data_IF_821410499834
#
_entry.id   IF_821410499834
#
_cell.length_a   1.000
_cell.length_b   1.000
_cell.length_c   1.000
_cell.angle_alpha   90.00
_cell.angle_beta   90.00
_cell.angle_gamma   90.00
#
_symmetry.space_group_name_H-M   'P 1'
#
loop_
_entity.id
_entity.type
_entity.pdbx_description
1 polymer ?
#
# COMPACT_ATOMS: atom_id res chain seq x y z
N UNK A 1 32.24 2.27 31.79
CA UNK A 1 30.72 2.28 32.25
C UNK A 1 29.99 3.53 31.63
N UNK A 2 30.82 4.64 31.10
CA UNK A 2 30.31 6.02 30.09
C UNK A 2 29.69 5.73 28.45
N UNK A 3 30.09 4.37 27.93
CA UNK A 3 29.31 4.13 26.50
C UNK A 3 28.07 3.44 26.15
N UNK A 4 27.49 3.23 27.15
CA UNK A 4 26.00 2.29 27.36
C UNK A 4 25.24 3.38 27.31
N UNK A 5 25.49 4.69 28.06
CA UNK A 5 24.25 5.32 28.11
C UNK A 5 24.04 6.50 27.17
N UNK A 6 25.28 6.40 26.43
CA UNK A 6 25.21 7.28 25.11
C UNK A 6 23.96 6.37 23.64
N UNK A 7 24.57 5.21 24.17
CA UNK A 7 24.05 4.35 22.69
C UNK A 7 22.42 4.51 22.96
N UNK A 8 22.05 3.89 24.34
CA UNK A 8 20.94 3.98 24.95
C UNK A 8 19.85 5.25 24.57
N UNK A 9 20.44 6.30 24.13
CA UNK A 9 19.83 7.68 24.32
C UNK A 9 19.76 7.95 22.83
N UNK A 10 20.75 7.74 22.01
CA UNK A 10 20.74 7.65 20.63
C UNK A 10 19.44 6.67 19.94
N UNK A 11 19.57 5.38 20.15
CA UNK A 11 18.14 4.42 19.86
C UNK A 11 17.26 5.08 20.36
N UNK A 12 16.53 5.28 21.87
CA UNK A 12 15.49 6.32 22.50
C UNK A 12 14.96 7.29 21.71
N UNK A 13 16.02 7.80 21.22
CA UNK A 13 15.86 9.57 20.29
C UNK A 13 15.55 8.99 18.64
N UNK A 14 16.00 8.19 18.34
CA UNK A 14 16.15 7.42 16.95
C UNK A 14 14.40 6.73 16.74
N UNK A 15 14.09 5.73 17.84
CA UNK A 15 12.89 5.65 17.95
C UNK A 15 11.74 6.92 18.26
N UNK A 16 11.75 7.78 19.23
CA UNK A 16 10.96 8.55 19.11
C UNK A 16 10.59 9.41 18.09
N UNK A 17 11.55 9.71 17.02
CA UNK A 17 11.96 10.30 16.07
C UNK A 17 10.60 9.87 15.08
N UNK A 18 11.02 8.23 14.81
CA UNK A 18 10.05 7.11 14.38
C UNK A 18 8.76 7.43 14.43
N UNK A 19 7.65 7.56 15.66
CA UNK A 19 6.67 7.46 15.67
C UNK A 19 6.31 8.99 15.35
N UNK A 20 6.87 9.82 15.49
CA UNK A 20 6.29 11.09 14.73
C UNK A 20 6.23 11.72 13.01
N UNK A 21 7.43 10.25 13.17
CA UNK A 21 7.37 10.53 11.33
C UNK A 21 6.10 9.55 10.50
N UNK A 22 5.10 8.43 10.68
CA UNK A 22 4.43 8.37 10.07
C UNK A 22 3.18 9.31 9.95
N UNK A 23 2.88 10.31 9.26
CA UNK A 23 1.83 11.19 9.35
C UNK A 23 0.20 10.78 9.28
N UNK A 24 0.24 9.72 8.77
CA UNK A 24 -0.91 8.71 8.58
C UNK A 24 -1.63 8.32 9.89
N UNK A 25 -0.99 7.95 10.99
CA UNK A 25 -1.24 7.31 12.02
C UNK A 25 -2.41 8.14 13.43
N UNK A 26 -2.44 9.32 12.70
CA UNK A 26 -3.03 10.01 13.51
C UNK A 26 -4.54 11.00 13.32
N UNK A 27 -4.93 11.54 12.16
CA UNK A 27 -5.95 11.85 11.59
C UNK A 27 -6.43 10.81 10.52
N UNK A 28 -8.11 10.31 9.96
CA UNK A 28 -8.89 10.25 8.93
C UNK A 28 -8.29 10.84 7.89
N UNK A 29 -8.09 10.63 6.30
CA UNK A 29 -7.75 11.24 4.98
C UNK A 29 -9.04 12.01 4.99
N UNK A 30 -10.02 11.84 5.47
CA UNK A 30 -11.20 13.12 5.32
C UNK A 30 -10.77 14.14 5.66
N UNK A 31 -10.48 14.43 6.57
CA UNK A 31 -10.43 15.88 8.02
C UNK A 31 -9.16 16.21 7.01
N UNK A 32 -7.67 15.70 6.54
CA UNK A 32 -7.07 16.61 5.95
C UNK A 32 -7.53 17.97 5.00
N UNK A 33 -6.62 18.75 4.63
CA UNK A 33 -6.99 19.81 3.86
C UNK A 33 -6.77 19.44 2.71
N UNK A 34 -7.87 20.23 1.68
CA UNK A 34 -8.31 19.78 0.36
C UNK A 34 -6.96 19.29 -0.58
N UNK A 35 -6.18 20.13 -0.39
CA UNK A 35 -4.80 19.61 -1.64
C UNK A 35 -4.03 18.21 -1.11
N UNK A 36 -4.13 18.05 0.09
CA UNK A 36 -3.59 16.28 0.49
C UNK A 36 -4.89 15.38 0.23
N UNK A 37 -5.96 15.45 0.80
CA UNK A 37 -6.93 14.42 0.09
C UNK A 37 -6.76 14.39 -1.44
N UNK A 38 -6.45 15.34 -2.45
CA UNK A 38 -6.24 14.96 -3.69
C UNK A 38 -4.53 14.35 -3.92
N UNK A 39 -3.81 15.01 -3.34
CA UNK A 39 -2.50 13.83 -2.97
C UNK A 39 -2.70 12.81 -2.82
N UNK A 40 -3.34 12.15 -1.82
CA UNK A 40 -3.63 10.86 -1.44
C UNK A 40 -4.55 9.77 -2.56
N UNK A 41 -5.57 10.92 -3.27
CA UNK A 41 -6.39 10.51 -4.08
C UNK A 41 -5.94 10.23 -5.34
N UNK A 42 -4.78 10.71 -5.75
CA UNK A 42 -4.05 10.94 -7.36
C UNK A 42 -4.19 9.48 -7.78
N UNK A 43 -5.01 9.08 -9.02
CA UNK A 43 -4.54 8.35 -9.84
C UNK A 43 -2.75 8.17 -10.08
N UNK A 44 -2.28 6.49 -10.41
CA UNK A 44 -1.01 6.19 -10.20
C UNK A 44 -0.91 5.60 -11.75
N UNK A 45 0.22 6.26 -12.38
CA UNK A 45 0.66 5.22 -13.48
C UNK A 45 1.81 3.93 -13.43
N UNK A 46 2.31 3.86 -11.94
CA UNK A 46 3.34 3.06 -11.67
C UNK A 46 2.22 2.00 -11.23
N UNK A 47 1.34 1.31 -11.71
CA UNK A 47 0.44 0.22 -11.73
C UNK A 47 0.05 -0.54 -12.65
N UNK A 48 0.49 -1.76 -12.45
CA UNK A 48 -0.04 -3.14 -13.03
C UNK A 48 -1.23 -3.59 -12.99
N UNK A 49 -2.27 -3.45 -13.70
CA UNK A 49 -3.77 -3.77 -13.47
C UNK A 49 -4.36 -2.56 -13.01
N UNK A 50 -5.19 -2.81 -12.31
CA UNK A 50 -5.71 -1.33 -11.35
C UNK A 50 -5.57 -0.94 -10.18
N UNK A 51 -4.50 -1.88 -9.38
CA UNK A 51 -3.78 -2.07 -8.16
C UNK A 51 -2.41 -2.67 -7.85
N UNK A 52 -2.20 -2.86 -8.41
CA UNK A 52 -0.80 -3.98 -7.99
C UNK A 52 0.61 -2.68 -8.19
N UNK A 53 0.61 -1.90 -7.41
CA UNK A 53 1.32 -1.04 -7.08
C UNK A 53 1.80 0.36 -6.50
N UNK A 54 2.30 1.27 -6.72
CA UNK A 54 2.37 2.27 -6.14
C UNK A 54 1.10 3.49 -6.37
N UNK A 55 -0.23 3.61 -5.44
CA UNK A 55 -1.24 4.05 -5.77
C UNK A 55 -1.95 3.12 -6.70
N UNK A 56 -3.32 3.69 -6.62
CA UNK A 56 -4.08 2.74 -7.75
C UNK A 56 -4.27 3.92 -9.07
N UNK A 57 -4.93 2.66 -10.01
CA UNK A 57 -4.72 3.20 -11.23
C UNK A 57 -5.87 4.56 -11.57
N UNK A 58 -7.05 4.71 -10.53
CA UNK A 58 -7.93 5.84 -10.63
C UNK A 58 -7.78 6.53 -9.16
N UNK A 59 -7.23 6.10 -8.33
CA UNK A 59 -6.98 7.10 -6.94
C UNK A 59 -7.89 6.43 -6.01
N UNK A 60 -8.48 5.30 -6.18
CA UNK A 60 -9.60 4.73 -4.87
C UNK A 60 -9.50 3.46 -5.66
N UNK A 61 -10.34 2.76 -4.66
CA UNK A 61 -10.63 1.31 -4.53
C UNK A 61 -11.81 0.62 -5.43
N UNK A 62 -12.31 1.90 -6.40
CA UNK A 62 -13.66 1.62 -7.32
C UNK A 62 -13.83 0.69 -8.77
N UNK A 63 -12.51 1.01 -8.92
CA UNK A 63 -12.49 0.21 -10.26
C UNK A 63 -12.33 -1.62 -10.09
N UNK A 64 -12.80 -2.24 -11.29
CA UNK A 64 -12.80 -3.69 -10.97
C UNK A 64 -11.56 -4.12 -11.60
N UNK A 65 -10.78 -4.96 -10.64
CA UNK A 65 -9.59 -5.76 -10.93
C UNK A 65 -9.61 -6.67 -12.38
N UNK A 66 -8.61 -6.30 -13.07
CA UNK A 66 -8.51 -7.12 -14.06
C UNK A 66 -8.12 -8.14 -14.61
N UNK A 67 -7.11 -9.10 -13.71
CA UNK A 67 -7.00 -10.43 -13.48
C UNK A 67 -6.96 -10.71 -12.17
N UNK A 68 -6.65 -12.13 -12.27
CA UNK A 68 -6.16 -12.93 -11.08
C UNK A 68 -4.88 -12.24 -9.77
N UNK A 69 -4.00 -11.73 -10.41
CA UNK A 69 -2.91 -11.20 -9.63
C UNK A 69 -3.48 -9.64 -8.97
N UNK A 70 -4.39 -8.79 -9.75
CA UNK A 70 -4.62 -7.54 -9.57
C UNK A 70 -6.11 -7.76 -8.30
N UNK A 71 -6.48 -8.97 -8.50
CA UNK A 71 -7.84 -8.99 -7.14
C UNK A 71 -7.03 -9.57 -6.38
N UNK A 72 -5.93 -10.28 -6.26
CA UNK A 72 -4.58 -10.53 -5.01
C UNK A 72 -4.30 -8.79 -4.28
N UNK A 73 -3.79 -8.15 -5.44
CA UNK A 73 -3.26 -6.90 -4.99
C UNK A 73 -4.72 -5.72 -4.64
N UNK A 74 -5.86 -5.98 -4.91
CA UNK A 74 -7.36 -5.21 -4.42
C UNK A 74 -7.37 -5.59 -2.99
N UNK A 75 -7.18 -6.88 -2.64
CA UNK A 75 -7.73 -7.36 -1.66
C UNK A 75 -6.72 -6.72 -0.36
N UNK A 76 -5.68 -6.78 -0.91
CA UNK A 76 -4.70 -6.36 0.10
C UNK A 76 -4.30 -4.87 0.10
N UNK A 77 -4.77 -3.92 -0.78
CA UNK A 77 -5.15 -2.33 -0.51
C UNK A 77 -6.24 -1.93 0.37
N UNK A 78 -7.55 -3.18 0.25
CA UNK A 78 -8.80 -2.86 1.02
C UNK A 78 -8.27 -3.23 2.52
N UNK A 79 -7.24 -4.75 2.67
CA UNK A 79 -7.16 -5.14 3.75
C UNK A 79 -6.19 -3.93 4.69
N UNK A 80 -5.45 -2.99 4.02
CA UNK A 80 -4.44 -1.75 4.47
C UNK A 80 -5.53 -0.70 5.07
N UNK A 81 -7.33 -0.45 4.21
CA UNK A 81 -7.81 0.60 4.65
C UNK A 81 -8.68 -0.20 5.96
N UNK A 82 -8.93 -1.22 5.67
CA UNK A 82 -9.51 -1.61 7.25
C UNK A 82 -9.07 -2.45 8.44
N UNK A 83 -7.64 -2.62 8.38
CA UNK A 83 -7.10 -2.61 9.54
C UNK A 83 -5.65 -1.84 10.13
N UNK A 84 -5.54 -1.67 11.12
CA UNK A 84 -4.47 -0.96 11.96
C UNK A 84 -2.85 -1.73 11.94
N UNK A 85 -2.92 -3.39 11.61
CA UNK A 85 -2.00 -3.76 11.90
C UNK A 85 -1.48 -4.51 10.42
N UNK A 86 -0.59 -3.81 9.68
CA UNK A 86 -0.65 -3.95 8.05
C UNK A 86 0.26 -5.47 7.86
N UNK A 87 1.06 -6.24 8.97
CA UNK A 87 1.77 -7.23 8.64
C UNK A 87 1.12 -8.85 7.96
N UNK A 88 -0.25 -8.91 8.86
CA UNK A 88 -1.70 -9.80 8.05
C UNK A 88 -1.55 -9.84 6.52
N UNK A 89 -1.50 -7.93 6.67
CA UNK A 89 -2.08 -7.80 4.68
C UNK A 89 -1.13 -8.26 3.77
N UNK A 90 0.24 -8.00 4.37
CA UNK A 90 1.51 -8.27 3.22
C UNK A 90 1.92 -9.84 3.55
N UNK A 91 1.41 -10.74 4.43
CA UNK A 91 1.62 -11.94 4.33
C UNK A 91 0.61 -12.34 4.24
N UNK A 92 -0.62 -12.21 4.10
CA UNK A 92 -1.55 -12.76 2.96
C UNK A 92 -1.01 -12.51 1.61
N UNK A 93 -0.67 -10.92 1.45
CA UNK A 93 -0.49 -10.55 -0.45
C UNK A 93 0.64 -11.38 -0.50
N UNK A 94 1.76 -11.99 -0.01
CA UNK A 94 2.82 -12.87 -0.48
C UNK A 94 2.68 -14.43 -0.16
N UNK A 95 1.91 -14.44 0.51
CA UNK A 95 1.17 -16.17 0.23
C UNK A 95 0.68 -16.20 -1.22
N UNK A 96 -0.88 -15.14 -1.34
CA UNK A 96 -1.47 -15.89 -2.71
C UNK A 96 -1.11 -15.02 -3.84
N UNK A 97 0.23 -14.28 -3.94
CA UNK A 97 1.11 -13.83 -4.91
C UNK A 97 2.35 -14.94 -5.18
N UNK A 98 2.52 -15.92 -4.04
CA UNK A 98 3.30 -16.69 -4.43
C UNK A 98 3.00 -17.72 -5.34
N UNK A 99 1.75 -18.28 -4.76
CA UNK A 99 0.85 -18.85 -5.67
C UNK A 99 0.34 -18.69 -7.12
N UNK A 100 0.61 -17.44 -7.50
CA UNK A 100 0.70 -17.05 -8.89
C UNK A 100 1.68 -17.28 -9.62
N UNK A 101 2.98 -16.97 -8.76
CA UNK A 101 3.99 -16.93 -9.25
C UNK A 101 4.46 -18.09 -9.83
N UNK A 102 4.40 -19.64 -8.74
CA UNK A 102 4.43 -20.78 -9.10
C UNK A 102 3.58 -21.46 -10.30
N UNK A 103 2.14 -20.83 -10.51
CA UNK A 103 1.17 -21.73 -11.39
C UNK A 103 1.72 -21.96 -12.73
N UNK A 104 2.39 -22.72 -13.51
CA UNK A 104 3.11 -22.41 -14.89
C UNK A 104 2.10 -22.19 -15.85
N UNK A 105 0.59 -22.51 -15.69
CA UNK A 105 -0.36 -22.70 -16.45
C UNK A 105 -0.99 -21.20 -16.61
N UNK A 106 -0.23 -20.34 -15.65
CA UNK A 106 -0.33 -18.54 -15.88
C UNK A 106 0.83 -18.23 -16.67
N UNK A 107 -0.01 -17.04 -17.47
CA UNK A 107 1.23 -15.78 -18.60
C UNK A 107 2.75 -15.89 -17.76
N UNK A 108 3.44 -16.10 -18.47
CA UNK A 108 4.49 -15.31 -18.35
C UNK A 108 5.16 -14.09 -17.00
N UNK A 109 4.52 -13.31 -17.70
CA UNK A 109 4.21 -11.94 -17.59
C UNK A 109 3.52 -11.70 -16.44
N UNK A 110 2.39 -12.13 -15.77
CA UNK A 110 1.72 -12.42 -14.75
C UNK A 110 2.74 -12.98 -13.39
N UNK A 111 3.45 -14.07 -13.76
CA UNK A 111 4.54 -14.58 -12.77
C UNK A 111 5.11 -13.66 -12.53
N UNK A 112 6.10 -13.21 -13.62
CA UNK A 112 7.09 -12.44 -13.19
C UNK A 112 6.65 -10.80 -12.32
N UNK A 113 5.43 -10.87 -12.44
CA UNK A 113 5.00 -9.03 -11.76
C UNK A 113 4.60 -9.67 -10.41
N UNK A 114 3.74 -11.28 -10.27
CA UNK A 114 3.90 -11.55 -8.76
C UNK A 114 4.97 -11.80 -7.75
N UNK A 115 6.06 -12.32 -8.70
CA UNK A 115 7.45 -12.71 -8.26
C UNK A 115 8.22 -11.08 -7.69
N UNK A 116 7.59 -10.17 -8.58
CA UNK A 116 7.95 -8.91 -7.61
C UNK A 116 7.39 -8.17 -6.77
N UNK A 117 6.22 -8.47 -6.50
CA UNK A 117 5.35 -8.49 -5.20
C UNK A 117 5.96 -9.19 -4.19
N UNK A 118 6.09 -10.64 -4.27
CA UNK A 118 6.59 -11.63 -3.45
C UNK A 118 8.25 -11.02 -2.49
N UNK A 119 8.94 -10.54 -3.89
CA UNK A 119 10.21 -9.74 -3.23
C UNK A 119 10.26 -8.65 -2.54
N UNK A 120 9.40 -7.45 -3.04
CA UNK A 120 8.99 -6.20 -2.22
C UNK A 120 8.62 -6.67 -1.08
N UNK A 121 7.64 -7.43 -0.22
CA UNK A 121 6.68 -7.59 0.52
C UNK A 121 7.47 -8.69 1.73
N UNK A 122 8.41 -9.95 1.15
CA UNK A 122 9.25 -10.51 1.82
C UNK A 122 9.86 -9.86 3.12
N UNK A 123 10.49 -8.30 2.72
CA UNK A 123 11.16 -7.28 3.54
C UNK A 123 10.97 -7.03 4.74
N UNK A 124 9.41 -7.50 5.03
CA UNK A 124 8.69 -7.12 6.34
C UNK A 124 8.18 -5.60 6.62
N UNK A 125 8.47 -4.90 5.84
CA UNK A 125 8.27 -3.20 5.89
C UNK A 125 7.38 -3.25 7.00
N UNK A 126 6.15 -3.70 7.12
CA UNK A 126 4.73 -4.10 8.63
C UNK A 126 5.99 -3.84 9.65
N UNK A 127 6.60 -4.44 10.08
CA UNK A 127 7.53 -4.94 11.25
C UNK A 127 8.36 -3.51 11.31
N UNK A 128 8.50 -2.35 10.68
CA UNK A 128 9.31 -1.10 10.93
C UNK A 128 8.22 -0.16 11.24
N UNK A 129 7.39 -0.38 10.17
CA UNK A 129 6.20 0.50 10.15
C UNK A 129 4.83 -0.30 10.11
N UNK A 130 4.41 -0.67 11.25
CA UNK A 130 2.95 -1.43 11.58
C UNK A 130 1.63 -1.03 11.36
N UNK A 131 2.03 0.73 10.95
CA UNK A 131 0.79 1.16 10.37
C UNK A 131 0.57 1.83 9.03
N UNK A 132 1.92 1.19 8.07
CA UNK A 132 2.46 1.12 6.67
C UNK A 132 3.21 2.58 6.67
N UNK A 133 3.93 2.93 5.91
CA UNK A 133 4.62 3.63 4.85
C UNK A 133 3.68 4.46 4.08
N UNK A 134 3.18 4.00 3.70
CA UNK A 134 2.21 4.85 2.89
C UNK A 134 0.42 5.69 3.12
N UNK A 135 0.44 6.56 2.64
CA UNK A 135 -1.24 7.11 2.88
C UNK A 135 -1.59 5.71 2.87
N UNK A 136 -2.95 5.98 3.05
CA UNK A 136 -3.77 4.86 3.23
C UNK A 136 -5.11 5.27 1.93
N UNK A 137 -5.22 4.43 1.12
CA UNK A 137 -6.57 4.64 -0.01
C UNK A 137 -7.40 4.65 0.17
N UNK A 138 -8.55 5.91 -0.30
CA UNK A 138 -9.63 5.72 0.13
C UNK A 138 -10.05 4.65 -0.80
N UNK A 139 -11.34 4.44 -0.25
CA UNK A 139 -12.32 3.35 -0.80
C UNK A 139 -12.97 4.08 -1.52
N UNK A 140 -13.65 5.21 -1.75
CA UNK A 140 -14.19 5.64 -3.08
C UNK A 140 -13.40 7.66 -2.63
N UNK A 141 -12.98 8.28 -3.65
CA UNK A 141 -12.90 9.68 -3.61
C UNK A 141 -14.17 10.32 -3.26
N UNK A 142 -15.32 9.96 -3.21
CA UNK A 142 -16.19 10.59 -2.50
C UNK A 142 -16.36 11.09 -1.91
N UNK A 143 -16.07 9.98 -0.82
CA UNK A 143 -15.87 10.06 0.45
C UNK A 143 -14.98 11.05 1.00
N UNK A 144 -13.84 11.45 0.59
CA UNK A 144 -13.04 12.81 0.69
C UNK A 144 -13.75 13.99 0.30
N UNK A 145 -15.05 14.13 -0.39
CA UNK A 145 -15.70 15.24 -0.94
C UNK A 145 -14.88 15.21 -2.19
N UNK A 146 -14.26 14.80 -3.34
CA UNK A 146 -13.84 14.62 -4.25
C UNK A 146 -14.28 14.27 -5.50
N UNK A 147 -14.20 14.91 -6.82
CA UNK A 147 -15.38 14.45 -8.17
C UNK A 147 -14.86 12.92 -8.13
N UNK A 148 -16.16 12.01 -8.64
CA UNK A 148 -15.50 10.94 -8.93
C UNK A 148 -14.01 10.30 -9.77
N UNK A 149 -13.43 9.35 -9.79
CA UNK A 149 -12.52 8.86 -10.66
C UNK A 149 -12.98 9.21 -12.09
N UNK A 150 -12.17 9.49 -12.65
CA UNK A 150 -12.28 9.60 -14.75
C UNK A 150 -11.92 8.31 -15.04
N UNK A 151 -12.51 7.45 -15.46
CA UNK A 151 -12.39 6.69 -16.66
C UNK A 151 -11.10 6.84 -17.16
N UNK A 152 -10.05 5.79 -16.64
CA UNK A 152 -8.35 5.73 -17.58
C UNK A 152 -9.09 5.31 -18.88
N UNK A 153 -8.75 6.30 -19.70
CA UNK A 153 -8.19 5.51 -21.09
C UNK A 153 -7.47 4.70 -21.58
N UNK A 154 -8.21 3.50 -21.64
CA UNK A 154 -6.82 2.90 -22.24
C UNK A 154 -6.53 2.74 -23.66
N UNK A 155 -5.09 3.31 -23.29
CA UNK A 155 -4.29 4.06 -24.62
C UNK A 155 -4.26 2.00 -24.92
N UNK A 156 -4.56 1.82 -26.03
CA UNK A 156 -4.94 0.47 -26.79
C UNK A 156 -3.64 0.37 -27.56
#
# INVERSE_FOLDING_TARGET
>A
MRFEFAAASIVLAALSVAACSNPWGTKPVSELPKPLRYAVAKPSNFVFGNYCGLGTRTGDLTAKPVDRLDMICFRHDSCYVDRKNHCDCDSALVRDASAVRDDEMLPKKMRRQAALLVNTFSLGVCKVFPQGFMPPRPRDRRELGLPPAQPVMSTG
#
